data_IF_492748846150
#
_entry.id   IF_492748846150
#
_cell.length_a   1.000
_cell.length_b   1.000
_cell.length_c   1.000
_cell.angle_alpha   90.00
_cell.angle_beta   90.00
_cell.angle_gamma   90.00
#
_symmetry.space_group_name_H-M   'P 1'
#
loop_
_entity.id
_entity.type
_entity.pdbx_description
1 polymer ?
#
# COMPACT_ATOMS: atom_id res chain seq x y z
N UNK A 1 24.47 -50.28 -24.39
CA UNK A 1 24.80 -49.30 -25.23
C UNK A 1 23.58 -47.99 -25.00
N UNK A 2 23.69 -47.23 -24.33
CA UNK A 2 22.42 -46.21 -23.60
C UNK A 2 23.26 -45.23 -24.04
N UNK A 3 22.21 -44.21 -25.02
CA UNK A 3 22.39 -42.85 -25.65
C UNK A 3 21.57 -42.21 -24.45
N UNK A 4 23.01 -41.06 -23.40
CA UNK A 4 22.09 -39.74 -23.41
C UNK A 4 21.69 -38.91 -24.19
N UNK A 5 20.98 -38.50 -24.19
CA UNK A 5 20.76 -37.46 -24.86
C UNK A 5 21.06 -36.06 -23.87
N UNK A 6 21.99 -35.49 -24.41
CA UNK A 6 22.63 -34.06 -24.35
C UNK A 6 21.37 -32.99 -24.15
N UNK A 7 20.74 -32.69 -23.47
CA UNK A 7 19.54 -31.76 -23.57
C UNK A 7 20.15 -30.24 -23.64
N UNK A 8 19.94 -29.78 -25.13
CA UNK A 8 20.17 -28.59 -25.64
C UNK A 8 19.94 -27.60 -24.74
N UNK A 9 21.67 -27.05 -24.77
CA UNK A 9 21.30 -25.83 -23.91
C UNK A 9 21.52 -24.84 -25.24
N UNK A 10 19.92 -24.33 -25.03
CA UNK A 10 19.50 -23.14 -26.00
C UNK A 10 20.11 -21.66 -25.66
N UNK A 11 21.09 -21.29 -27.02
CA UNK A 11 21.23 -20.12 -26.68
C UNK A 11 20.32 -19.21 -26.47
N UNK A 12 20.51 -17.91 -25.60
CA UNK A 12 20.11 -17.46 -25.21
C UNK A 12 19.78 -15.97 -26.38
N UNK A 13 18.70 -16.74 -27.31
CA UNK A 13 18.46 -15.42 -28.40
C UNK A 13 17.77 -14.04 -27.55
N UNK A 14 18.80 -12.71 -27.49
CA UNK A 14 18.45 -11.59 -27.28
C UNK A 14 16.96 -11.08 -27.36
N UNK A 15 15.62 -11.87 -27.79
CA UNK A 15 14.80 -11.57 -28.16
C UNK A 15 13.92 -11.60 -26.64
N UNK A 16 13.64 -10.31 -26.07
CA UNK A 16 12.65 -9.72 -25.29
C UNK A 16 11.48 -10.20 -25.30
N UNK A 17 10.72 -10.87 -24.37
CA UNK A 17 9.47 -11.23 -24.52
C UNK A 17 8.62 -9.88 -24.68
N UNK A 18 7.74 -9.79 -25.97
CA UNK A 18 6.54 -8.75 -25.61
C UNK A 18 5.16 -9.06 -25.20
N UNK A 19 4.50 -8.15 -24.82
CA UNK A 19 3.79 -8.21 -23.93
C UNK A 19 2.60 -7.28 -24.65
N UNK A 20 1.65 -7.97 -24.68
CA UNK A 20 -0.06 -6.69 -24.70
C UNK A 20 -0.27 -6.10 -23.69
N UNK A 21 -0.82 -4.64 -24.13
CA UNK A 21 -1.16 -4.14 -22.60
C UNK A 21 -2.35 -4.49 -22.17
N UNK A 22 -3.34 -5.73 -22.40
CA UNK A 22 -4.21 -6.40 -21.94
C UNK A 22 -3.07 -7.40 -21.02
N UNK A 23 -2.32 -8.45 -21.23
CA UNK A 23 -1.58 -8.65 -20.51
C UNK A 23 -0.91 -8.48 -19.42
N UNK A 24 -0.21 -7.05 -19.55
CA UNK A 24 0.17 -6.18 -18.75
C UNK A 24 -0.90 -5.90 -17.78
N UNK A 25 -2.07 -5.74 -17.94
CA UNK A 25 -2.56 -4.70 -16.80
C UNK A 25 -3.06 -6.13 -16.09
N UNK A 26 -3.72 -6.86 -16.83
CA UNK A 26 -3.97 -8.39 -15.55
C UNK A 26 -3.01 -8.92 -15.17
N UNK A 27 -1.74 -9.20 -15.21
CA UNK A 27 -0.74 -9.22 -14.75
C UNK A 27 -0.70 -8.26 -13.75
N UNK A 28 -0.30 -7.08 -13.89
CA UNK A 28 -0.44 -6.50 -12.62
C UNK A 28 -1.11 -6.18 -11.89
N UNK A 29 -2.60 -6.81 -12.10
CA UNK A 29 -3.90 -6.57 -11.39
C UNK A 29 -4.16 -8.05 -10.24
N UNK A 30 -3.27 -8.82 -10.75
CA UNK A 30 -3.57 -10.51 -10.66
C UNK A 30 -2.11 -10.39 -8.92
N UNK A 31 -0.90 -9.62 -9.63
CA UNK A 31 0.42 -9.44 -8.61
C UNK A 31 -0.32 -8.43 -7.96
N UNK A 32 -1.24 -7.18 -7.61
CA UNK A 32 -1.55 -6.43 -6.50
C UNK A 32 -3.06 -7.42 -6.03
N UNK A 33 -2.98 -8.52 -6.42
CA UNK A 33 -4.14 -9.20 -5.50
C UNK A 33 -5.48 -8.58 -5.58
N UNK A 34 -5.88 -7.97 -6.95
CA UNK A 34 -7.22 -7.37 -7.36
C UNK A 34 -8.21 -8.29 -7.65
N UNK A 35 -7.52 -9.53 -8.46
CA UNK A 35 -7.96 -10.27 -9.17
C UNK A 35 -7.62 -11.94 -8.70
N UNK A 36 -8.40 -12.37 -8.42
CA UNK A 36 -8.53 -13.91 -7.75
C UNK A 36 -7.04 -14.35 -6.91
N UNK A 37 -7.28 -13.10 -5.52
CA UNK A 37 -6.30 -12.85 -4.51
C UNK A 37 -6.26 -14.74 -4.05
N UNK A 38 -6.00 -15.27 -3.53
CA UNK A 38 -5.16 -16.36 -3.03
C UNK A 38 -4.51 -16.67 -1.33
N UNK A 39 -4.74 -15.33 -0.65
CA UNK A 39 -4.20 -15.15 0.33
C UNK A 39 -4.86 -16.14 1.68
N UNK A 40 -5.77 -17.06 1.28
CA UNK A 40 -6.54 -17.86 2.36
C UNK A 40 -7.85 -17.00 2.95
N UNK A 41 -7.63 -17.78 4.24
CA UNK A 41 -8.94 -16.97 5.20
C UNK A 41 -8.67 -16.25 6.40
N UNK A 42 -9.31 -15.39 6.95
CA UNK A 42 -9.27 -14.71 8.29
C UNK A 42 -7.88 -13.97 8.16
N UNK A 43 -7.39 -14.18 9.98
CA UNK A 43 -6.34 -13.16 10.21
C UNK A 43 -5.03 -13.81 9.33
N UNK A 44 -5.08 -15.17 8.97
CA UNK A 44 -3.61 -15.67 8.00
C UNK A 44 -3.35 -14.79 6.66
N UNK A 45 -5.16 -14.87 6.08
CA UNK A 45 -5.02 -14.08 4.97
C UNK A 45 -5.05 -12.52 4.54
N UNK A 46 -5.00 -11.39 5.81
CA UNK A 46 -4.50 -10.42 6.21
C UNK A 46 -2.85 -10.72 6.40
N UNK A 47 -2.33 -11.46 7.17
CA UNK A 47 -0.74 -11.69 6.93
C UNK A 47 -0.21 -11.59 5.70
N UNK A 48 -0.47 -12.99 4.94
CA UNK A 48 -0.33 -13.33 4.13
C UNK A 48 -0.53 -11.78 2.44
N UNK A 49 -1.55 -11.22 2.63
CA UNK A 49 -1.72 -10.32 1.93
C UNK A 49 -0.66 -8.93 2.04
N UNK A 50 -0.10 -8.53 3.17
CA UNK A 50 0.69 -7.63 3.75
C UNK A 50 2.20 -8.21 3.21
N UNK A 51 2.66 -9.84 3.96
CA UNK A 51 3.67 -10.30 3.20
C UNK A 51 3.98 -10.16 2.05
N UNK A 52 2.45 -10.16 0.70
CA UNK A 52 2.73 -10.12 -0.27
C UNK A 52 2.85 -8.97 -0.79
N UNK A 53 2.44 -8.17 -0.63
CA UNK A 53 2.27 -6.22 -0.90
C UNK A 53 3.78 -5.56 -0.62
N UNK A 54 4.16 -6.29 0.51
CA UNK A 54 5.17 -5.71 1.08
C UNK A 54 5.16 -4.47 1.74
N UNK A 55 4.19 -3.72 1.83
CA UNK A 55 3.34 -2.45 2.75
C UNK A 55 1.79 -2.35 2.63
N UNK A 56 1.68 -2.12 3.50
CA UNK A 56 0.38 -1.37 3.48
C UNK A 56 0.15 -0.13 4.16
N UNK A 57 -0.20 0.86 3.66
CA UNK A 57 0.30 2.30 3.64
C UNK A 57 -1.06 3.05 5.06
N UNK A 58 -0.42 3.51 6.18
CA UNK A 58 -1.22 3.97 7.11
C UNK A 58 -1.43 5.70 7.02
N UNK A 59 -2.83 5.89 7.14
CA UNK A 59 -3.76 6.85 6.73
C UNK A 59 -4.15 7.76 7.43
N UNK A 60 -3.86 9.10 8.22
CA UNK A 60 -5.44 9.46 9.05
C UNK A 60 -6.57 9.59 8.51
N UNK A 61 -6.70 9.68 7.34
CA UNK A 61 -7.63 10.66 6.68
C UNK A 61 -8.60 9.18 6.98
N UNK A 62 -10.09 9.45 6.97
CA UNK A 62 -11.04 8.58 7.23
C UNK A 62 -12.37 9.10 7.15
N UNK A 63 -12.35 9.03 6.08
CA UNK A 63 -14.10 9.81 4.55
C UNK A 63 -15.12 9.10 4.87
N UNK A 64 -14.14 7.37 4.46
CA UNK A 64 -15.02 6.59 4.99
C UNK A 64 -14.38 5.62 5.49
N UNK A 65 -13.46 4.92 4.88
CA UNK A 65 -12.47 3.58 5.83
C UNK A 65 -10.92 4.65 6.05
N UNK A 66 -10.27 4.31 6.64
CA UNK A 66 -9.15 4.70 6.86
C UNK A 66 -8.48 3.58 5.53
N UNK A 67 -7.46 4.09 4.75
CA UNK A 67 -6.56 3.57 3.74
C UNK A 67 -6.48 2.40 4.24
N UNK A 68 -5.56 1.80 5.25
CA UNK A 68 -4.75 0.86 5.53
C UNK A 68 -5.96 -0.67 5.60
N UNK A 69 -7.33 -0.16 6.11
CA UNK A 69 -8.14 -0.98 6.12
C UNK A 69 -8.88 -1.10 4.96
N UNK A 70 -9.27 0.15 4.18
CA UNK A 70 -9.69 0.10 2.15
C UNK A 70 -8.89 -1.05 1.79
N UNK A 71 -7.78 -0.92 1.71
CA UNK A 71 -6.53 -1.64 0.83
C UNK A 71 -6.93 -2.76 1.63
N UNK A 72 -7.04 -3.28 2.82
CA UNK A 72 -6.79 -5.08 2.85
C UNK A 72 -8.17 -5.15 2.89
N UNK A 73 -9.56 -4.65 3.07
CA UNK A 73 -10.72 -5.07 2.69
C UNK A 73 -10.75 -5.17 1.18
N UNK A 74 -10.23 -4.50 0.31
CA UNK A 74 -10.36 -4.60 -1.15
C UNK A 74 -10.09 -5.99 -1.68
N UNK A 75 -9.20 -6.77 -1.32
CA UNK A 75 -8.69 -7.76 -1.41
C UNK A 75 -9.05 -9.24 -1.08
N UNK A 76 -9.83 -9.09 0.60
CA UNK A 76 -10.20 -9.68 1.77
C UNK A 76 -11.53 -9.90 1.60
N UNK A 77 -12.41 -10.44 1.33
CA UNK A 77 -13.99 -10.17 1.64
C UNK A 77 -14.22 -10.38 2.69
N UNK A 78 -13.51 -11.31 3.69
CA UNK A 78 -14.01 -11.23 5.27
C UNK A 78 -12.42 -10.48 6.28
N UNK A 79 -12.44 -9.33 5.71
CA UNK A 79 -11.82 -8.66 6.23
C UNK A 79 -11.86 -7.77 7.60
N UNK A 80 -11.44 -8.37 8.82
CA UNK A 80 -11.92 -7.58 10.12
C UNK A 80 -11.01 -6.75 10.60
N UNK A 81 -11.01 -5.59 11.05
CA UNK A 81 -9.89 -4.31 11.62
C UNK A 81 -9.15 -4.96 12.93
N UNK A 82 -10.09 -6.02 13.43
CA UNK A 82 -9.67 -6.62 14.57
C UNK A 82 -8.18 -7.76 14.41
N UNK A 83 -8.53 -8.68 13.21
CA UNK A 83 -7.22 -9.04 12.53
C UNK A 83 -5.93 -8.61 12.28
N UNK A 84 -5.74 -6.97 11.91
CA UNK A 84 -4.73 -6.43 11.79
C UNK A 84 -4.13 -6.15 13.14
N UNK A 85 -4.77 -5.39 14.47
CA UNK A 85 -4.60 -5.32 15.52
C UNK A 85 -3.90 -6.28 16.11
N UNK A 86 -4.59 -7.77 16.50
CA UNK A 86 -3.91 -9.02 16.54
C UNK A 86 -2.59 -9.02 15.79
N UNK A 87 -2.43 -9.11 14.22
CA UNK A 87 -1.46 -9.31 13.87
C UNK A 87 0.00 -8.22 14.53
N UNK A 88 -0.35 -6.66 15.12
CA UNK A 88 0.59 -5.90 15.30
C UNK A 88 0.83 -6.70 16.82
N UNK A 89 0.05 -6.61 17.57
CA UNK A 89 0.04 -6.24 19.15
C UNK A 89 0.60 -8.03 19.82
N UNK A 90 -0.22 -8.75 19.02
CA UNK A 90 -0.61 -10.20 20.10
C UNK A 90 0.77 -11.09 18.84
N UNK A 91 0.39 -11.79 17.70
CA UNK A 91 1.02 -12.32 16.65
C UNK A 91 2.40 -11.87 16.49
N UNK A 92 2.55 -9.97 16.55
CA UNK A 92 4.08 -9.25 16.27
C UNK A 92 4.15 -10.13 15.04
N UNK A 93 3.20 -10.49 14.05
CA UNK A 93 3.67 -10.48 12.44
C UNK A 93 4.37 -10.15 11.80
N UNK A 94 3.75 -8.54 12.25
CA UNK A 94 3.64 -6.90 11.35
C UNK A 94 4.41 -6.31 12.59
N UNK A 95 4.95 -5.21 11.76
CA UNK A 95 4.97 -3.93 12.79
C UNK A 95 4.83 -2.27 11.79
N UNK A 96 4.84 -1.29 12.51
CA UNK A 96 4.90 -0.20 12.09
C UNK A 96 6.05 0.16 11.82
N UNK A 97 6.33 0.94 10.32
CA UNK A 97 7.65 1.78 10.35
C UNK A 97 7.41 2.36 9.11
N UNK A 98 8.62 2.81 8.69
CA UNK A 98 8.50 4.18 7.43
C UNK A 98 8.75 2.78 6.23
N UNK A 99 7.88 2.95 4.95
CA UNK A 99 8.33 2.18 3.64
C UNK A 99 8.65 3.59 3.24
N UNK A 100 8.22 4.27 2.07
CA UNK A 100 7.88 5.55 1.35
C UNK A 100 6.83 6.35 2.19
N UNK A 101 6.17 5.93 3.09
CA UNK A 101 5.42 6.67 3.97
C UNK A 101 4.94 5.59 5.18
N UNK A 102 4.63 5.77 6.30
CA UNK A 102 3.92 5.40 7.51
C UNK A 102 2.97 4.30 6.78
N UNK A 103 4.00 2.61 7.43
CA UNK A 103 3.27 1.93 7.04
C UNK A 103 3.07 0.36 7.64
N UNK A 104 2.59 -0.17 7.77
CA UNK A 104 2.82 -2.04 8.60
C UNK A 104 3.23 -2.34 7.17
N UNK A 105 4.10 -3.43 7.99
CA UNK A 105 5.45 -3.74 7.08
C UNK A 105 5.51 -5.27 7.72
N UNK A 106 5.85 -6.51 7.17
CA UNK A 106 5.98 -7.66 7.63
C UNK A 106 7.00 -8.14 8.47
N UNK A 107 7.29 -8.48 9.63
CA UNK A 107 8.03 -9.27 10.73
C UNK A 107 9.19 -9.54 9.60
N UNK A 108 9.09 -10.20 9.12
CA UNK A 108 9.84 -11.13 7.90
C UNK A 108 10.98 -9.96 7.47
N UNK A 109 10.27 -8.80 7.53
CA UNK A 109 11.30 -7.55 6.49
C UNK A 109 11.78 -7.12 7.69
N UNK A 110 11.72 -6.93 9.01
CA UNK A 110 12.36 -5.89 10.04
C UNK A 110 13.78 -5.86 9.23
N UNK A 111 14.72 -6.58 9.21
CA UNK A 111 16.40 -6.12 9.19
C UNK A 111 16.42 -5.05 8.14
N UNK A 112 15.81 -5.34 7.20
CA UNK A 112 15.38 -4.48 5.91
C UNK A 112 15.43 -2.82 6.78
N UNK A 113 14.04 -2.77 7.72
CA UNK A 113 14.10 -1.60 7.97
C UNK A 113 15.35 -0.84 8.93
N UNK A 114 16.79 -1.40 9.58
CA UNK A 114 17.59 -1.23 9.79
C UNK A 114 18.47 -0.20 8.94
N UNK A 115 18.46 -0.91 7.76
CA UNK A 115 18.86 0.25 6.89
C UNK A 115 18.50 1.68 6.78
N UNK A 116 17.18 2.12 7.06
CA UNK A 116 16.73 3.59 7.30
C UNK A 116 17.49 3.53 8.57
N UNK A 117 17.04 2.63 9.69
CA UNK A 117 16.93 3.02 11.16
C UNK A 117 18.19 3.58 11.30
N UNK A 118 19.40 3.05 10.52
CA UNK A 118 20.98 3.49 11.08
C UNK A 118 21.45 4.50 10.66
N UNK A 119 20.30 5.01 9.36
CA UNK A 119 20.66 6.51 8.83
C UNK A 119 20.36 7.40 9.32
N UNK A 120 19.21 7.84 10.54
CA UNK A 120 18.52 8.55 11.33
C UNK A 120 19.68 8.58 12.58
N UNK A 121 20.07 7.23 13.20
CA UNK A 121 21.11 6.79 13.85
C UNK A 121 22.61 7.73 13.73
N UNK A 122 23.12 7.73 12.60
CA UNK A 122 23.95 8.00 11.99
C UNK A 122 24.01 9.67 11.58
N UNK A 123 22.75 10.20 12.05
CA UNK A 123 22.80 11.91 11.83
C UNK A 123 21.86 12.29 10.80
N UNK A 124 21.08 11.36 9.91
CA UNK A 124 20.17 12.22 8.98
C UNK A 124 19.47 12.77 9.10
N UNK A 125 19.53 13.85 8.76
CA UNK A 125 18.29 15.09 9.59
C UNK A 125 16.88 14.65 9.74
N UNK A 126 16.34 14.57 10.69
CA UNK A 126 14.81 14.82 11.00
C UNK A 126 13.94 16.10 10.32
N UNK A 127 12.47 16.22 10.11
CA UNK A 127 11.95 17.40 9.99
C UNK A 127 11.86 18.55 11.42
N UNK A 128 12.14 17.87 12.13
CA UNK A 128 12.39 18.96 13.38
C UNK A 128 14.11 18.63 14.16
N UNK A 129 14.37 19.47 14.82
CA UNK A 129 15.50 19.56 16.05
C UNK A 129 15.37 18.42 16.78
N UNK A 130 16.48 17.99 17.05
CA UNK A 130 16.73 16.91 18.34
C UNK A 130 16.72 17.53 19.25
N UNK A 131 16.41 17.11 20.34
CA UNK A 131 16.49 17.26 22.10
C UNK A 131 17.00 16.05 22.90
N UNK A 132 18.30 15.65 22.71
CA UNK A 132 18.53 14.91 23.58
C UNK A 132 18.31 14.70 25.15
N UNK A 133 17.83 15.58 25.16
CA UNK A 133 17.29 15.75 27.28
C UNK A 133 16.14 14.88 26.96
N UNK A 134 15.22 15.46 26.25
CA UNK A 134 13.71 15.09 25.70
C UNK A 134 13.95 13.75 25.70
N UNK A 135 14.60 13.17 24.31
CA UNK A 135 14.50 11.94 24.00
C UNK A 135 15.28 11.11 25.51
N UNK A 136 16.07 11.05 26.08
CA UNK A 136 16.35 10.58 27.51
C UNK A 136 15.34 10.53 28.01
N UNK A 137 14.93 11.64 28.76
CA UNK A 137 13.88 11.48 29.78
C UNK A 137 12.28 10.17 29.23
N UNK A 138 12.11 10.55 28.07
CA UNK A 138 11.14 9.47 27.25
C UNK A 138 11.52 7.96 27.57
N UNK A 139 12.62 7.69 26.93
CA UNK A 139 13.53 6.28 27.37
C UNK A 139 13.46 5.93 28.31
N UNK A 140 13.97 7.13 29.54
CA UNK A 140 14.11 6.48 30.54
C UNK A 140 12.51 5.98 31.69
N UNK A 141 11.62 6.76 31.01
CA UNK A 141 9.90 6.70 31.59
C UNK A 141 9.48 5.32 30.68
N UNK A 142 9.62 4.87 29.45
CA UNK A 142 9.27 4.03 29.29
C UNK A 142 10.12 2.61 29.56
N UNK A 143 11.09 2.68 29.85
CA UNK A 143 11.66 1.88 30.66
C UNK A 143 11.18 1.48 31.49
N UNK A 144 11.13 2.43 32.62
CA UNK A 144 10.59 1.95 34.09
C UNK A 144 8.68 2.22 34.07
N UNK A 145 8.14 2.52 32.96
CA UNK A 145 6.66 2.56 33.34
C UNK A 145 6.01 1.23 32.30
N UNK A 146 6.99 0.87 31.41
CA UNK A 146 6.19 0.11 30.24
C UNK A 146 5.72 1.23 29.03
N UNK A 147 5.23 0.71 28.41
CA UNK A 147 4.34 1.38 26.88
C UNK A 147 3.67 2.28 27.34
N UNK A 148 4.21 3.47 26.40
CA UNK A 148 3.40 5.19 26.54
C UNK A 148 3.34 5.54 25.20
N UNK A 149 2.38 6.63 25.34
CA UNK A 149 1.80 7.13 24.26
C UNK A 149 1.67 9.07 24.53
N UNK A 150 2.23 9.32 23.50
CA UNK A 150 2.12 11.42 23.40
C UNK A 150 1.45 11.64 24.96
N UNK A 151 0.25 11.12 25.27
CA UNK A 151 -1.24 11.76 26.09
C UNK A 151 -0.15 11.31 27.40
N UNK A 152 0.52 10.39 28.07
CA UNK A 152 1.00 9.73 29.09
C UNK A 152 1.98 10.97 29.52
N UNK A 153 2.60 12.05 28.57
CA UNK A 153 4.07 12.74 29.01
C UNK A 153 3.38 13.97 28.77
N UNK A 154 2.86 14.91 30.42
CA UNK A 154 2.87 16.03 30.78
C UNK A 154 4.00 16.98 30.54
N UNK A 155 3.71 18.06 29.75
CA UNK A 155 4.20 19.08 29.12
C UNK A 155 3.62 20.17 29.56
N UNK A 156 4.12 21.21 30.85
CA UNK A 156 3.54 22.59 31.13
C UNK A 156 3.81 23.38 29.96
N UNK A 157 2.73 23.62 29.24
CA UNK A 157 3.41 24.70 27.97
C UNK A 157 3.71 26.15 28.14
N UNK A 158 4.86 27.08 28.04
CA UNK A 158 5.55 28.08 28.58
C UNK A 158 5.33 28.45 27.05
N UNK A 159 3.55 29.67 26.99
CA UNK A 159 4.32 30.56 26.49
C UNK A 159 2.47 29.97 24.96
N UNK A 160 2.45 30.94 24.63
CA UNK A 160 0.84 30.83 23.16
C UNK A 160 1.65 30.14 22.17
N UNK A 161 1.84 28.41 21.57
CA UNK A 161 2.01 28.00 21.03
C UNK A 161 1.63 28.00 19.62
N UNK A 162 2.01 27.86 18.68
CA UNK A 162 1.33 27.56 17.32
C UNK A 162 0.53 26.20 16.97
N UNK A 163 -0.93 26.26 16.68
CA UNK A 163 -1.30 25.26 16.57
C UNK A 163 -0.93 24.03 15.98
N UNK A 164 -0.17 23.93 15.30
CA UNK A 164 0.96 22.92 14.37
C UNK A 164 1.97 22.51 15.47
N UNK A 165 2.40 22.84 16.69
CA UNK A 165 3.31 23.07 17.15
C UNK A 165 3.58 21.72 17.81
N UNK A 166 4.16 20.54 17.56
CA UNK A 166 4.00 19.07 18.12
C UNK A 166 4.78 19.42 19.74
N UNK A 167 4.09 18.71 20.27
CA UNK A 167 4.77 18.45 22.23
C UNK A 167 6.11 17.98 21.82
N UNK A 168 7.40 18.43 22.54
CA UNK A 168 8.74 17.72 22.77
C UNK A 168 8.69 16.57 23.00
N UNK A 169 7.94 15.58 23.71
CA UNK A 169 7.62 14.25 23.84
C UNK A 169 7.20 13.65 22.56
N UNK A 170 6.12 14.31 21.99
CA UNK A 170 5.67 13.88 20.52
C UNK A 170 7.22 13.49 19.51
N UNK A 171 7.71 14.84 19.75
CA UNK A 171 9.02 14.92 18.69
C UNK A 171 10.05 13.59 19.28
N UNK A 172 10.22 13.72 20.20
CA UNK A 172 11.14 12.48 20.89
C UNK A 172 10.44 11.07 20.82
N UNK A 173 9.35 10.44 20.79
CA UNK A 173 9.02 9.51 20.79
C UNK A 173 8.50 9.00 19.00
N UNK A 174 8.17 9.97 18.26
CA UNK A 174 9.10 10.06 16.41
C UNK A 174 10.45 9.67 16.40
N UNK A 175 11.33 10.47 16.81
CA UNK A 175 12.73 10.62 17.13
C UNK A 175 13.41 9.10 17.26
N UNK A 176 12.94 8.56 18.59
CA UNK A 176 13.50 7.60 18.97
C UNK A 176 12.76 6.02 17.85
N UNK A 177 11.79 6.24 17.38
CA UNK A 177 10.87 5.20 16.68
C UNK A 177 11.67 5.32 15.45
N UNK A 178 11.93 6.51 14.72
CA UNK A 178 12.95 6.07 13.77
C UNK A 178 14.31 5.53 13.51
N UNK A 179 14.82 6.16 14.83
CA UNK A 179 16.12 5.79 15.45
C UNK A 179 15.95 4.07 15.48
N UNK A 180 14.90 3.49 15.43
CA UNK A 180 14.22 1.90 15.81
C UNK A 180 15.23 2.05 17.54
N UNK A 181 14.38 2.80 18.10
CA UNK A 181 14.95 2.37 19.81
C UNK A 181 13.56 1.86 20.77
N UNK A 182 12.35 2.89 19.68
CA UNK A 182 11.31 2.14 20.09
C UNK A 182 10.47 1.98 19.14
N UNK A 183 9.36 1.07 18.88
CA UNK A 183 8.75 0.12 18.32
C UNK A 183 6.74 0.65 18.72
N UNK A 184 6.62 0.35 17.63
CA UNK A 184 4.68 0.37 18.16
C UNK A 184 4.27 -0.84 18.73
N UNK A 185 4.13 -1.17 20.09
CA UNK A 185 3.83 -2.11 20.61
C UNK A 185 2.42 -2.52 20.12
N UNK A 186 1.42 -1.77 20.42
CA UNK A 186 -0.22 -1.18 19.58
C UNK A 186 -0.48 -0.17 19.49
N UNK A 187 -1.99 -0.31 18.72
CA UNK A 187 -2.71 1.00 18.92
C UNK A 187 -3.96 1.22 19.56
N UNK A 188 -3.82 2.45 20.30
CA UNK A 188 -5.16 2.40 21.43
C UNK A 188 -6.18 3.49 20.49
N UNK A 189 -7.04 2.85 19.77
CA UNK A 189 -7.91 4.04 18.97
C UNK A 189 -6.64 3.94 17.37
N UNK A 190 -6.53 5.32 17.21
CA UNK A 190 -5.55 5.78 16.07
C UNK A 190 -4.25 6.28 16.41
N UNK A 191 -3.70 6.22 17.80
CA UNK A 191 -2.88 6.55 18.60
C UNK A 191 -1.87 5.67 18.79
N UNK A 192 -0.33 5.94 18.55
CA UNK A 192 0.74 4.80 18.87
C UNK A 192 0.99 4.40 20.18
N UNK A 193 0.89 3.38 20.62
CA UNK A 193 1.55 3.37 22.29
C UNK A 193 3.27 2.23 21.45
N UNK A 194 3.99 3.29 22.50
CA UNK A 194 5.69 2.86 21.96
C UNK A 194 5.76 2.46 23.10
N UNK A 195 6.96 1.21 23.06
CA UNK A 195 7.70 0.29 23.65
C UNK A 195 9.36 0.32 23.14
N UNK A 196 10.01 0.10 24.25
CA UNK A 196 11.64 -0.51 23.89
C UNK A 196 11.35 -1.71 22.51
N UNK A 197 11.90 -1.60 22.04
CA UNK A 197 12.14 -2.24 20.60
C UNK A 197 12.73 -3.61 21.15
N UNK A 198 13.70 -4.18 22.21
CA UNK A 198 13.74 -5.37 22.54
C UNK A 198 12.71 -5.82 23.53
N UNK A 199 11.22 -5.06 23.98
CA UNK A 199 10.38 -5.63 24.22
C UNK A 199 9.21 -6.32 23.63
N UNK A 200 9.37 -5.73 22.55
CA UNK A 200 8.21 -5.68 21.13
C UNK A 200 8.73 -6.70 20.09
N UNK A 201 9.64 -6.50 19.61
CA UNK A 201 10.73 -7.90 18.74
C UNK A 201 10.77 -8.93 19.26
N UNK A 202 10.49 -9.89 18.20
CA UNK A 202 10.04 -10.85 18.63
C UNK A 202 11.74 -12.02 18.38
N UNK A 203 11.94 -12.65 19.43
CA UNK A 203 13.53 -13.06 19.35
C UNK A 203 14.21 -13.60 18.68
N UNK A 204 13.16 -13.87 17.91
CA UNK A 204 13.85 -15.02 16.73
C UNK A 204 14.27 -14.05 15.63
N UNK A 205 13.49 -12.82 15.21
CA UNK A 205 13.54 -11.56 14.02
C UNK A 205 14.94 -11.40 13.62
N UNK A 206 15.69 -11.72 12.44
CA UNK A 206 16.96 -11.57 12.31
C UNK A 206 17.36 -9.64 12.37
N UNK A 207 17.99 -9.35 13.30
CA UNK A 207 18.58 -8.27 13.60
C UNK A 207 19.88 -7.66 12.45
N UNK A 208 20.15 -8.49 11.95
CA UNK A 208 21.87 -8.02 11.19
C UNK A 208 21.42 -7.04 10.45
N UNK A 209 22.32 -6.10 10.40
CA UNK A 209 21.85 -4.99 9.51
C UNK A 209 22.29 -5.51 7.93
N UNK A 210 21.25 -5.29 6.81
CA UNK A 210 21.67 -5.46 5.84
C UNK A 210 22.55 -4.62 4.50
N UNK A 211 23.55 -5.19 4.27
CA UNK A 211 24.54 -4.59 3.13
C UNK A 211 23.58 -3.94 2.05
N UNK A 212 24.46 -2.83 1.60
CA UNK A 212 23.53 -2.04 0.35
C UNK A 212 23.24 -2.72 -0.85
N UNK A 213 23.71 -3.45 -1.10
CA UNK A 213 23.70 -4.82 -2.31
C UNK A 213 22.21 -5.21 -1.50
N UNK A 214 22.38 -6.29 -0.47
CA UNK A 214 21.12 -7.27 0.05
C UNK A 214 19.78 -5.95 0.54
N UNK A 215 19.85 -4.72 0.60
CA UNK A 215 18.95 -3.67 0.41
C UNK A 215 18.48 -3.74 -0.71
N UNK A 216 19.37 -3.24 -1.89
CA UNK A 216 18.88 -2.89 -3.42
C UNK A 216 17.82 -4.16 -3.88
N UNK A 217 18.58 -5.61 -3.78
CA UNK A 217 17.77 -6.83 -3.72
C UNK A 217 16.98 -6.98 -3.22
N UNK A 218 16.60 -6.65 -2.33
CA UNK A 218 15.13 -6.70 -1.37
C UNK A 218 13.74 -5.87 -1.78
N UNK A 219 14.66 -4.58 -2.58
CA UNK A 219 13.84 -3.36 -3.11
C UNK A 219 13.19 -3.82 -4.25
N UNK A 220 14.58 -4.60 -5.01
CA UNK A 220 13.88 -5.20 -6.36
C UNK A 220 13.07 -5.93 -6.32
N UNK A 221 12.89 -7.39 -5.64
CA UNK A 221 12.15 -8.46 -5.37
C UNK A 221 11.19 -8.18 -4.57
N UNK A 222 10.83 -7.26 -3.61
CA UNK A 222 9.21 -6.67 -3.10
C UNK A 222 8.47 -6.13 -4.21
N UNK A 223 9.59 -5.11 -4.93
CA UNK A 223 8.86 -4.29 -6.43
C UNK A 223 8.18 -5.55 -7.39
N UNK A 224 9.02 -6.26 -7.64
CA UNK A 224 8.11 -7.19 -8.63
C UNK A 224 7.26 -8.10 -8.15
N UNK A 225 7.20 -8.57 -7.03
CA UNK A 225 6.41 -9.55 -5.90
C UNK A 225 5.25 -8.85 -5.99
N UNK A 226 4.38 -7.64 -5.71
CA UNK A 226 3.58 -6.78 -5.46
C UNK A 226 3.47 -5.99 -6.78
N UNK A 227 4.02 -5.67 -8.01
CA UNK A 227 3.43 -5.12 -8.86
C UNK A 227 3.79 -6.20 -10.14
N UNK A 228 4.51 -7.24 -10.35
CA UNK A 228 4.64 -8.22 -11.37
C UNK A 228 5.34 -7.82 -12.07
N UNK A 229 5.53 -6.69 -13.26
CA UNK A 229 6.33 -6.42 -13.76
C UNK A 229 7.06 -4.77 -13.15
N UNK A 230 8.51 -4.10 -13.15
CA UNK A 230 8.27 -3.18 -12.74
C UNK A 230 9.57 -2.39 -13.84
N UNK A 231 9.45 -1.28 -13.72
CA UNK A 231 10.42 -0.29 -14.31
C UNK A 231 11.70 0.07 -13.18
N UNK A 232 13.14 0.73 -13.46
CA UNK A 232 13.59 0.84 -12.50
C UNK A 232 13.12 2.12 -11.58
N UNK A 233 13.22 3.33 -11.91
CA UNK A 233 12.63 3.89 -10.94
C UNK A 233 10.81 3.61 -10.48
N UNK A 234 10.49 2.70 -10.48
CA UNK A 234 9.03 2.25 -9.88
C UNK A 234 9.79 1.54 -8.65
N UNK A 235 10.99 0.86 -8.28
CA UNK A 235 11.82 -0.21 -7.60
C UNK A 235 11.98 0.97 -6.59
N UNK A 236 12.50 2.27 -6.84
CA UNK A 236 12.99 3.51 -6.07
C UNK A 236 12.11 4.46 -5.40
N UNK A 237 10.98 3.92 -5.77
CA UNK A 237 9.92 5.26 -5.33
C UNK A 237 9.84 5.89 -4.08
N UNK A 238 9.70 7.24 -4.08
CA UNK A 238 9.96 8.01 -3.44
C UNK A 238 11.58 7.68 -1.98
N UNK A 239 12.17 7.08 -2.90
CA UNK A 239 13.25 6.64 -1.85
C UNK A 239 14.53 7.56 -2.44
N UNK A 240 15.19 8.23 -2.14
CA UNK A 240 16.80 9.22 -2.57
C UNK A 240 17.77 8.50 -2.13
N UNK A 241 18.47 8.64 -3.21
CA UNK A 241 19.87 7.67 -3.13
C UNK A 241 20.29 6.17 -3.48
N UNK A 242 19.17 6.06 -4.01
CA UNK A 242 18.86 4.51 -4.35
C UNK A 242 18.97 4.28 -5.45
N UNK A 243 18.85 5.01 -6.32
CA UNK A 243 19.07 4.67 -7.79
C UNK A 243 20.43 3.84 -8.24
N UNK A 244 21.31 4.42 -7.54
CA UNK A 244 22.84 3.29 -8.69
C UNK A 244 23.32 2.65 -7.63
N UNK A 245 22.46 2.18 -6.59
CA UNK A 245 22.51 0.66 -5.73
C UNK A 245 21.60 0.03 -6.26
N UNK A 246 20.94 0.16 -6.65
CA UNK A 246 19.19 -0.49 -7.09
C UNK A 246 19.77 -0.92 -8.71
N UNK A 247 20.40 0.40 -9.67
CA UNK A 247 20.77 -0.44 -11.17
C UNK A 247 21.91 -1.30 -11.23
N UNK A 248 22.87 -1.59 -10.01
CA UNK A 248 23.85 -2.19 -10.14
C UNK A 248 23.22 -3.62 -9.26
N UNK A 249 22.93 -3.45 -8.60
CA UNK A 249 21.69 -4.81 -8.15
C UNK A 249 21.17 -5.17 -9.56
N UNK A 250 19.73 -4.41 -10.04
CA UNK A 250 19.70 -5.18 -11.25
C UNK A 250 20.38 -5.73 -12.17
N UNK A 251 21.34 -5.27 -12.63
CA UNK A 251 22.49 -5.95 -13.44
C UNK A 251 22.90 -6.76 -13.31
N UNK A 252 23.21 -7.06 -11.98
CA UNK A 252 23.35 -8.50 -11.64
C UNK A 252 22.67 -9.35 -11.54
N UNK A 253 21.28 -9.12 -11.08
CA UNK A 253 20.57 -10.19 -10.98
C UNK A 253 19.69 -10.64 -12.50
N UNK A 254 19.75 -9.59 -13.53
CA UNK A 254 19.52 -10.06 -14.89
C UNK A 254 20.83 -10.66 -15.69
N UNK A 255 22.08 -10.44 -15.29
CA UNK A 255 23.49 -11.46 -15.50
C UNK A 255 23.19 -12.96 -15.00
N UNK A 256 22.61 -13.19 -13.54
CA UNK A 256 22.09 -14.29 -13.65
C UNK A 256 21.08 -15.02 -13.38
N UNK A 257 20.55 -14.61 -14.33
CA UNK A 257 18.94 -14.60 -14.86
C UNK A 257 17.57 -15.05 -13.97
N UNK A 258 18.27 -14.41 -12.76
CA UNK A 258 16.55 -14.39 -11.60
C UNK A 258 15.64 -13.47 -11.85
N UNK A 259 16.01 -12.32 -12.72
CA UNK A 259 15.25 -11.77 -13.41
C UNK A 259 15.22 -11.50 -14.80
N UNK A 260 13.76 -10.85 -15.81
CA UNK A 260 13.97 -11.23 -17.10
C UNK A 260 13.35 -9.59 -17.33
N UNK A 261 14.30 -9.56 -18.73
CA UNK A 261 13.76 -8.10 -19.22
C UNK A 261 12.17 -8.13 -20.35
N UNK A 262 11.15 -7.64 -20.21
CA UNK A 262 9.92 -7.65 -21.10
C UNK A 262 9.42 -6.20 -21.72
N UNK A 263 9.13 -5.79 -22.71
CA UNK A 263 8.71 -5.40 -23.31
C UNK A 263 7.36 -5.40 -23.26
N UNK A 264 7.19 -3.80 -23.83
CA UNK A 264 5.49 -3.74 -24.07
C UNK A 264 5.25 -3.77 -25.25
N UNK A 265 4.18 -3.96 -25.96
CA UNK A 265 3.86 -3.95 -27.16
C UNK A 265 3.92 -2.62 -27.55
N UNK A 266 4.46 -2.02 -28.97
CA UNK A 266 4.14 -0.73 -29.42
C UNK A 266 4.81 0.74 -28.62
N UNK A 267 5.97 -0.07 -27.26
CA UNK A 267 7.01 0.66 -26.77
C UNK A 267 8.24 0.26 -27.08
N UNK A 268 9.26 0.39 -28.06
CA UNK A 268 10.14 0.08 -28.10
C UNK A 268 11.85 0.57 -27.42
N UNK A 269 11.01 1.74 -26.55
CA UNK A 269 12.26 1.82 -25.99
C UNK A 269 12.31 1.64 -24.58
N UNK A 270 11.38 1.53 -23.91
CA UNK A 270 10.96 1.23 -21.85
C UNK A 270 11.33 -0.22 -21.73
N UNK A 271 12.39 -0.76 -21.24
CA UNK A 271 12.02 -2.53 -20.73
C UNK A 271 11.49 -2.57 -19.31
N UNK A 272 10.94 -3.53 -19.09
CA UNK A 272 9.96 -4.02 -17.58
C UNK A 272 11.59 -5.23 -17.00
N UNK A 273 10.85 -5.12 -15.70
CA UNK A 273 11.85 -6.60 -15.32
C UNK A 273 10.69 -7.39 -14.60
N UNK A 274 10.76 -8.75 -14.33
CA UNK A 274 9.74 -9.23 -14.06
C UNK A 274 10.61 -10.69 -13.48
N UNK A 275 10.20 -11.50 -12.97
CA UNK A 275 11.13 -13.21 -12.70
C UNK A 275 10.33 -13.90 -13.81
N UNK A 276 10.98 -15.25 -13.80
CA UNK A 276 10.56 -16.13 -14.83
C UNK A 276 9.00 -17.14 -14.22
N UNK A 277 8.74 -17.00 -13.22
CA UNK A 277 7.63 -17.58 -12.35
C UNK A 277 6.57 -16.89 -12.85
N UNK A 278 6.89 -15.44 -12.41
CA UNK A 278 5.49 -14.60 -12.76
C UNK A 278 5.22 -14.28 -14.21
N UNK A 279 6.28 -14.22 -14.83
CA UNK A 279 6.06 -14.50 -16.40
C UNK A 279 5.16 -15.60 -16.79
N UNK A 280 5.44 -16.88 -16.12
CA UNK A 280 5.23 -18.12 -16.96
C UNK A 280 3.19 -17.94 -16.13
N UNK A 281 3.27 -17.13 -15.24
CA UNK A 281 1.96 -16.73 -14.63
C UNK A 281 1.04 -16.02 -16.03
N UNK A 282 1.59 -15.23 -16.57
CA UNK A 282 0.28 -13.97 -17.16
C UNK A 282 -0.87 -14.99 -18.02
N UNK A 283 -0.31 -15.98 -18.69
CA UNK A 283 -1.68 -16.72 -19.40
C UNK A 283 -2.43 -17.58 -18.75
N UNK A 284 -2.13 -17.50 -17.47
CA UNK A 284 -3.24 -18.33 -16.61
C UNK A 284 -4.81 -18.34 -16.25
N UNK A 285 -4.94 -17.10 -16.83
CA UNK A 285 -6.06 -16.30 -15.79
C UNK A 285 -6.88 -15.58 -17.10
N UNK A 286 -8.46 -15.27 -16.44
CA UNK A 286 -9.20 -14.71 -17.61
C UNK A 286 -9.79 -13.73 -16.36
N UNK A 287 -9.87 -12.70 -16.83
CA UNK A 287 -10.46 -11.04 -16.47
C UNK A 287 -11.69 -11.59 -16.40
N UNK A 288 -12.35 -11.37 -14.81
CA UNK A 288 -14.00 -11.04 -15.19
C UNK A 288 -13.97 -10.06 -14.67
N UNK A 289 -15.14 -9.53 -15.41
CA UNK A 289 -16.09 -7.94 -14.96
C UNK A 289 -16.93 -8.20 -13.61
N UNK A 290 -15.47 -8.05 -12.49
CA UNK A 290 -16.07 -7.41 -11.53
C UNK A 290 -15.63 -6.09 -10.89
N UNK A 291 -16.39 -5.48 -9.74
CA UNK A 291 -16.01 -4.35 -9.41
C UNK A 291 -15.02 -4.14 -8.06
N UNK A 292 -13.76 -3.28 -8.28
CA UNK A 292 -12.85 -3.18 -7.16
C UNK A 292 -13.08 -1.59 -6.88
N UNK A 293 -13.09 -1.17 -5.70
CA UNK A 293 -13.06 0.10 -4.97
C UNK A 293 -12.01 0.16 -4.32
N UNK A 294 -11.18 1.25 -4.61
CA UNK A 294 -9.44 1.54 -4.72
C UNK A 294 -9.66 2.86 -3.44
N UNK A 295 -8.84 2.24 -2.45
CA UNK A 295 -8.52 3.36 -1.42
C UNK A 295 -7.14 4.43 -2.53
N UNK A 296 -7.64 5.73 -1.90
CA UNK A 296 -6.39 6.77 -3.06
C UNK A 296 -4.64 6.26 -2.82
N UNK A 297 -4.93 5.65 -1.47
CA UNK A 297 -3.34 5.18 -0.87
C UNK A 297 -3.27 3.63 -1.34
N UNK A 298 -3.75 2.89 -1.85
CA UNK A 298 -4.12 1.42 -2.84
C UNK A 298 -2.68 1.63 -3.19
N UNK A 299 -2.03 0.09 -3.30
CA UNK A 299 -0.74 -0.33 -3.46
C UNK A 299 -0.80 -0.27 -5.20
N UNK A 300 -1.89 -0.55 -5.72
CA UNK A 300 -2.20 -0.65 -7.07
C UNK A 300 -2.48 0.73 -7.94
N UNK A 301 -2.44 2.15 -6.70
CA UNK A 301 -2.80 3.39 -7.18
C UNK A 301 -1.64 4.35 -6.73
N UNK A 302 -1.12 4.18 -5.58
CA UNK A 302 0.20 5.34 -4.83
C UNK A 302 0.58 5.67 -6.13
N UNK A 303 1.42 4.74 -6.99
CA UNK A 303 2.22 5.18 -8.32
C UNK A 303 1.66 5.89 -9.04
N UNK A 304 1.03 7.12 -9.55
CA UNK A 304 0.09 7.83 -10.42
C UNK A 304 0.42 7.73 -11.85
N UNK A 305 2.26 8.13 -12.40
CA UNK A 305 2.45 7.42 -13.19
C UNK A 305 1.97 6.10 -13.85
N UNK A 306 2.52 5.65 -12.56
CA UNK A 306 2.27 3.32 -13.28
C UNK A 306 0.71 3.38 -13.60
N UNK A 307 0.10 4.01 -12.87
CA UNK A 307 -1.58 3.80 -13.26
C UNK A 307 -1.92 4.70 -14.38
N UNK A 308 -1.55 6.10 -14.79
CA UNK A 308 -2.11 6.40 -15.84
C UNK A 308 -0.91 5.94 -17.27
N UNK A 309 -0.04 5.50 -17.13
CA UNK A 309 0.77 4.45 -18.35
C UNK A 309 -0.36 2.82 -18.73
N UNK A 310 -0.35 2.16 -17.37
CA UNK A 310 -0.95 1.29 -18.06
C UNK A 310 -2.83 1.07 -17.77
N UNK A 311 -3.54 1.95 -17.66
CA UNK A 311 -5.15 2.05 -17.34
C UNK A 311 -5.43 2.86 -17.98
N UNK A 312 -4.39 4.46 -18.20
CA UNK A 312 -4.46 5.50 -18.97
C UNK A 312 -5.49 6.01 -17.90
N UNK A 313 -5.49 5.82 -16.30
CA UNK A 313 -6.53 7.11 -15.45
C UNK A 313 -5.49 7.78 -14.70
N UNK A 314 -5.77 9.13 -15.14
CA UNK A 314 -5.27 10.41 -14.65
C UNK A 314 -5.95 10.46 -13.21
N UNK A 315 -5.26 9.87 -12.13
CA UNK A 315 -5.60 10.05 -10.53
C UNK A 315 -5.16 11.10 -9.95
N UNK A 316 -5.83 11.70 -9.42
CA UNK A 316 -5.18 12.94 -8.15
C UNK A 316 -6.03 12.63 -6.85
N UNK A 317 -5.52 13.07 -5.89
CA UNK A 317 -5.75 12.82 -4.59
C UNK A 317 -6.47 14.79 -4.42
N UNK A 318 -7.63 15.51 -4.28
CA UNK A 318 -7.91 16.75 -4.02
C UNK A 318 -8.21 16.80 -2.68
N UNK A 319 -7.75 16.33 -2.02
CA UNK A 319 -8.09 16.31 0.18
C UNK A 319 -7.30 17.86 0.19
N UNK A 320 -6.07 17.79 -0.60
CA UNK A 320 -5.38 19.21 -0.43
C UNK A 320 -5.85 20.29 -1.54
N UNK A 321 -6.59 19.62 -1.64
CA UNK A 321 -7.02 21.63 -2.86
C UNK A 321 -8.01 22.01 -2.11
N UNK A 322 -8.42 23.53 -2.42
CA UNK A 322 -9.31 24.30 -1.94
C UNK A 322 -10.85 23.41 -2.33
N UNK A 323 -11.93 23.84 -1.67
CA UNK A 323 -12.78 23.06 -2.32
C UNK A 323 -13.40 23.97 -3.36
N UNK A 324 -13.31 24.79 -3.78
CA UNK A 324 -13.64 25.67 -4.95
C UNK A 324 -12.84 24.95 -6.61
N UNK A 325 -11.73 24.39 -6.20
CA UNK A 325 -10.55 24.05 -7.09
C UNK A 325 -10.68 22.72 -7.21
N UNK A 326 -11.51 21.94 -6.48
CA UNK A 326 -11.60 20.72 -6.75
C UNK A 326 -12.53 20.24 -7.78
N UNK A 327 -12.05 19.13 -9.06
CA UNK A 327 -12.96 18.79 -9.70
C UNK A 327 -13.74 17.41 -9.48
N UNK A 328 -13.00 16.61 -8.99
CA UNK A 328 -14.07 15.31 -8.73
C UNK A 328 -14.67 15.32 -7.62
N UNK A 329 -13.87 15.65 -6.22
CA UNK A 329 -14.72 15.86 -4.97
C UNK A 329 -13.40 15.70 -3.78
N UNK A 330 -13.62 15.52 -2.71
CA UNK A 330 -12.58 15.68 -1.80
C UNK A 330 -11.82 14.68 -1.69
N UNK A 331 -12.05 13.18 -1.80
CA UNK A 331 -11.37 11.90 -1.21
C UNK A 331 -11.72 11.22 -2.10
N UNK A 332 -11.81 11.34 -3.80
CA UNK A 332 -12.72 10.17 -4.72
C UNK A 332 -12.19 8.78 -4.65
N UNK A 333 -13.10 7.65 -4.86
CA UNK A 333 -12.46 6.05 -4.91
C UNK A 333 -12.77 5.38 -6.21
N UNK A 334 -11.42 5.58 -6.63
CA UNK A 334 -11.41 4.60 -7.83
C UNK A 334 -12.42 3.46 -7.80
N UNK A 335 -12.77 3.14 -9.16
CA UNK A 335 -13.63 2.42 -9.26
C UNK A 335 -13.23 1.72 -10.63
N UNK A 336 -12.91 0.36 -10.32
CA UNK A 336 -12.15 -0.78 -11.08
C UNK A 336 -12.95 -1.81 -11.53
N UNK A 337 -13.17 -2.01 -12.88
CA UNK A 337 -13.60 -2.82 -13.57
C UNK A 337 -13.37 -3.35 -14.49
N UNK A 338 -13.04 -4.92 -14.19
CA UNK A 338 -12.83 -5.79 -14.89
C UNK A 338 -11.22 -5.23 -15.06
N UNK A 339 -10.17 -5.18 -15.91
CA UNK A 339 -9.02 -3.91 -15.99
C UNK A 339 -9.11 -2.70 -16.24
N UNK A 340 -10.10 -2.09 -16.18
CA UNK A 340 -10.22 -0.72 -16.34
C UNK A 340 -10.45 0.01 -15.22
N UNK A 341 -9.87 1.60 -15.08
CA UNK A 341 -10.67 2.34 -14.11
C UNK A 341 -11.61 3.29 -15.25
N UNK A 342 -12.87 2.41 -14.93
CA UNK A 342 -13.92 3.08 -15.39
C UNK A 342 -14.78 4.21 -14.61
N UNK A 343 -14.71 4.65 -13.70
CA UNK A 343 -15.21 5.55 -12.93
C UNK A 343 -14.59 6.24 -11.64
N UNK A 344 -14.59 7.38 -10.92
CA UNK A 344 -14.39 7.78 -9.71
C UNK A 344 -15.32 8.46 -8.90
N UNK A 345 -15.63 8.17 -7.76
CA UNK A 345 -17.08 8.90 -6.86
C UNK A 345 -16.18 8.98 -5.56
N UNK A 346 -16.98 10.56 -4.79
CA UNK A 346 -16.89 10.79 -3.82
C UNK A 346 -17.45 10.66 -2.52
N UNK A 347 -17.19 9.65 -1.50
CA UNK A 347 -17.48 9.21 -0.29
C UNK A 347 -17.75 9.78 0.65
N UNK A 348 -18.90 9.41 1.55
CA UNK A 348 -19.33 10.30 2.90
C UNK A 348 -19.48 9.02 3.72
N UNK A 349 -19.13 8.67 4.96
CA UNK A 349 -19.96 7.63 5.76
C UNK A 349 -20.82 8.49 6.70
N UNK A 350 -21.67 8.60 7.12
CA UNK A 350 -22.77 9.19 8.24
C UNK A 350 -22.88 7.84 9.22
N UNK A 351 -21.74 7.88 10.03
CA UNK A 351 -22.21 6.19 10.92
C UNK A 351 -23.34 6.45 11.80
N UNK A 352 -23.21 8.00 12.61
CA UNK A 352 -24.31 7.72 12.97
C UNK A 352 -25.62 7.88 12.26
N UNK A 353 -26.10 8.38 11.26
CA UNK A 353 -27.09 7.75 10.88
C UNK A 353 -26.99 6.55 9.98
N UNK A 354 -26.05 6.25 10.06
CA UNK A 354 -26.10 4.70 9.40
C UNK A 354 -26.13 4.67 7.89
N UNK A 355 -25.61 6.27 6.91
CA UNK A 355 -25.94 6.05 5.66
C UNK A 355 -24.58 6.38 5.18
N UNK A 356 -24.52 5.52 3.65
CA UNK A 356 -23.13 5.89 3.35
C UNK A 356 -23.69 6.63 2.07
N UNK A 357 -22.89 7.91 1.96
CA UNK A 357 -22.80 8.73 0.56
C UNK A 357 -22.48 8.52 -0.34
N UNK A 358 -22.87 9.07 -1.80
CA UNK A 358 -22.23 9.07 -2.92
C UNK A 358 -22.34 10.91 -3.13
N UNK A 359 -21.38 11.58 -2.47
CA UNK A 359 -21.56 12.53 -2.58
C UNK A 359 -21.21 13.18 -4.45
N UNK A 360 -20.52 12.60 -5.03
CA UNK A 360 -20.74 12.86 -6.09
C UNK A 360 -19.89 11.77 -7.21
N UNK A 361 -20.20 11.38 -8.17
CA UNK A 361 -19.81 10.15 -9.48
C UNK A 361 -19.54 10.76 -10.92
N UNK A 362 -18.37 10.59 -10.90
CA UNK A 362 -17.91 10.64 -12.59
C UNK A 362 -17.42 9.59 -13.16
N UNK A 363 -18.42 9.18 -14.19
CA UNK A 363 -17.54 8.51 -15.53
C UNK A 363 -16.34 8.30 -15.90
N UNK A 364 -15.01 8.00 -16.35
CA UNK A 364 -14.52 8.07 -17.00
C UNK A 364 -14.65 8.21 -18.69
N UNK A 365 -14.24 9.39 -19.11
CA UNK A 365 -14.31 9.31 -20.84
C UNK A 365 -14.43 7.80 -21.63
N UNK A 366 -15.81 7.69 -22.35
CA UNK A 366 -15.70 7.01 -23.17
C UNK A 366 -16.33 5.48 -22.45
N UNK A 367 -16.84 5.36 -21.09
CA UNK A 367 -17.66 4.34 -20.37
C UNK A 367 -19.21 4.55 -19.97
N UNK A 368 -19.93 3.92 -20.82
CA UNK A 368 -21.23 3.99 -20.57
C UNK A 368 -21.72 2.73 -19.20
N UNK A 369 -22.27 2.72 -18.32
CA UNK A 369 -22.31 2.30 -17.43
C UNK A 369 -23.70 1.11 -18.35
N UNK A 370 -23.89 -0.11 -18.17
CA UNK A 370 -24.75 -1.10 -18.45
C UNK A 370 -25.18 -1.99 -17.50
N UNK A 371 -26.47 -2.61 -17.52
CA UNK A 371 -27.13 -3.41 -16.18
C UNK A 371 -25.80 -3.87 -15.91
N UNK A 372 -25.17 -4.87 -16.53
CA UNK A 372 -24.01 -6.04 -15.70
C UNK A 372 -23.20 -5.14 -14.59
N UNK A 373 -22.77 -3.51 -15.23
CA UNK A 373 -22.34 -2.63 -14.49
C UNK A 373 -23.06 -2.48 -13.43
N UNK A 374 -24.15 -1.64 -13.50
CA UNK A 374 -25.02 -1.34 -12.63
C UNK A 374 -24.87 -2.29 -11.13
N UNK A 375 -25.68 -3.79 -11.70
CA UNK A 375 -26.15 -4.75 -10.86
C UNK A 375 -24.32 -4.92 -9.78
N UNK A 376 -23.01 -5.27 -10.15
CA UNK A 376 -21.97 -5.36 -9.76
C UNK A 376 -21.90 -4.20 -8.74
N UNK A 377 -21.67 -2.75 -9.71
CA UNK A 377 -21.53 -2.00 -8.71
C UNK A 377 -22.29 -1.51 -7.52
N UNK A 378 -23.67 -2.12 -7.42
CA UNK A 378 -24.53 -2.00 -6.03
C UNK A 378 -23.86 -2.33 -5.34
N UNK A 379 -23.65 -4.27 -5.59
CA UNK A 379 -23.80 -5.63 -5.00
C UNK A 379 -22.27 -4.67 -4.08
N UNK A 380 -21.21 -4.29 -4.76
CA UNK A 380 -19.71 -3.76 -4.07
C UNK A 380 -19.79 -2.60 -3.63
N UNK A 381 -20.93 -1.94 -3.76
CA UNK A 381 -21.22 -0.38 -2.67
C UNK A 381 -22.24 -0.92 -1.73
N UNK A 382 -22.88 -2.05 -1.85
CA UNK A 382 -23.49 -1.77 -0.38
C UNK A 382 -22.69 -2.95 0.66
N UNK A 383 -21.93 -3.79 -0.09
CA UNK A 383 -20.48 -4.19 0.86
C UNK A 383 -19.53 -3.50 1.63
N UNK A 384 -19.39 -2.31 0.64
CA UNK A 384 -18.71 -1.17 1.15
C UNK A 384 -19.40 -0.68 2.21
N UNK A 385 -20.34 -0.18 2.10
CA UNK A 385 -21.09 0.89 3.10
C UNK A 385 -21.60 0.27 4.08
N UNK A 386 -21.85 -1.74 4.41
CA UNK A 386 -21.64 -2.03 5.36
C UNK A 386 -20.45 -2.13 6.05
N UNK A 387 -19.18 -2.60 5.40
CA UNK A 387 -17.42 -2.63 6.27
C UNK A 387 -17.37 -1.08 6.51
N UNK A 388 -17.84 -0.05 6.20
CA UNK A 388 -18.12 1.21 6.84
C UNK A 388 -18.95 1.69 8.07
N UNK A 389 -19.50 0.69 8.29
CA UNK A 389 -20.69 0.68 9.39
C UNK A 389 -22.01 1.32 8.97
N UNK A 390 -22.18 1.28 7.48
CA UNK A 390 -23.65 2.27 7.39
C UNK A 390 -24.41 1.24 6.62
N UNK A 391 -25.62 1.36 6.39
CA UNK A 391 -26.74 0.13 6.19
C UNK A 391 -27.50 0.90 4.58
N UNK A 392 -27.39 1.70 4.25
CA UNK A 392 -28.26 2.68 3.63
C UNK A 392 -27.23 3.36 2.49
N UNK A 393 -27.61 3.16 1.17
CA UNK A 393 -26.64 4.08 0.49
C UNK A 393 -27.27 5.51 -0.18
N UNK A 394 -27.29 6.44 -0.48
CA UNK A 394 -27.98 7.41 -0.78
C UNK A 394 -26.57 8.19 -2.16
N UNK A 395 -27.46 8.55 -3.41
CA UNK A 395 -26.26 8.73 -4.41
C UNK A 395 -26.73 10.40 -4.06
N UNK A 396 -25.70 10.95 -4.12
CA UNK A 396 -26.56 12.88 -4.07
C UNK A 396 -26.23 13.30 -5.43
N UNK A 397 -24.89 13.33 -6.33
CA UNK A 397 -25.16 13.83 -7.59
C UNK A 397 -24.58 12.51 -8.27
N UNK A 398 -25.02 12.87 -9.69
CA UNK A 398 -24.72 11.69 -10.44
C UNK A 398 -25.28 12.18 -11.79
N UNK A 399 -25.32 11.56 -13.40
CA UNK A 399 -25.91 12.03 -14.01
C UNK A 399 -27.67 11.31 -13.91
N UNK A 400 -28.14 12.21 -14.30
CA UNK A 400 -30.37 11.64 -13.61
C UNK A 400 -30.46 10.53 -13.96
N UNK A 401 -30.00 9.88 -15.37
CA UNK A 401 -30.85 8.65 -15.64
C UNK A 401 -30.20 7.59 -15.00
N UNK A 402 -28.94 7.69 -15.11
CA UNK A 402 -28.22 6.81 -14.31
C UNK A 402 -28.39 6.50 -12.45
N UNK A 403 -28.38 7.59 -11.73
CA UNK A 403 -29.02 8.11 -11.07
C UNK A 403 -30.29 7.29 -10.12
N UNK A 404 -31.39 7.27 -11.32
CA UNK A 404 -32.71 7.06 -11.53
C UNK A 404 -32.39 5.01 -11.58
N UNK A 405 -31.96 5.21 -12.54
CA UNK A 405 -31.70 3.35 -12.63
C UNK A 405 -31.10 2.82 -11.42
N UNK A 406 -29.73 3.17 -10.38
CA UNK A 406 -29.21 2.45 -9.61
C UNK A 406 -29.97 2.90 -8.67
N UNK A 407 -31.11 3.32 -8.24
CA UNK A 407 -32.24 3.50 -7.25
C UNK A 407 -33.02 2.17 -7.01
N UNK A 408 -33.10 1.35 -7.89
CA UNK A 408 -33.45 0.18 -8.15
C UNK A 408 -32.78 -1.22 -7.43
N UNK A 409 -31.41 -0.86 -8.04
CA UNK A 409 -30.42 -1.87 -7.37
C UNK A 409 -29.80 -1.75 -5.99
N UNK A 410 -29.94 -0.42 -5.43
CA UNK A 410 -29.81 -0.42 -4.00
C UNK A 410 -31.21 -0.24 -2.93
N UNK A 411 -32.35 -0.70 -3.42
CA UNK A 411 -33.48 -1.16 -2.38
C UNK A 411 -32.71 -2.22 -2.00
#
# INVERSE_FOLDING_TARGET
MVFINRANSSILNNSHQILSLEQVRAFILKSQGLIHPDFGKGKVAVKNAIEHMGYVQIDTLSVAARAHHHTLWSRLPDYKESYLNELLEKDKTIFEYWSHAASYLPMSDYRFSLFIKKGYRDGKSHWFEQDKKTNKYVLDRIKAEGPLQSKDFEFKRSGPGNWYEWKPAKKALEQLFMEGKLMVAKRQGFQKVYDLTERVLPAHVNTNLPTEKEFAEYLIRKAIQANGIVEEKEISYLRKGLKEPINKALKMLLKDGKVLEVKLEGDSKTLFVTTENQLQSINDFKIENTIQLLSPFDNAIIQRKRTQRFFDFDYVIECYVPEPKRKFGYFCLPVLYGDQFVARFDPKADRAEKVFYIKQMHFEKGFKPNEKFNKAFALKLKAYASFTGCENVVIDKADKKWKKEMKEYLK
#
